data_IF_804999483399
#
_entry.id   IF_804999483399
#
_cell.length_a   1.000
_cell.length_b   1.000
_cell.length_c   1.000
_cell.angle_alpha   90.00
_cell.angle_beta   90.00
_cell.angle_gamma   90.00
#
_symmetry.space_group_name_H-M   'P 1'
#
loop_
_entity.id
_entity.type
_entity.pdbx_description
1 polymer ?
#
# COMPACT_ATOMS: atom_id res chain seq x y z
N UNK A 1 -32.31 -44.90 -27.39
CA UNK A 1 -32.32 -45.05 -26.37
C UNK A 1 -32.13 -44.41 -25.38
N UNK A 2 -33.22 -44.09 -24.33
CA UNK A 2 -33.97 -43.24 -23.47
C UNK A 2 -33.14 -44.65 -22.30
N UNK A 3 -32.94 -43.76 -20.91
CA UNK A 3 -32.72 -44.50 -19.78
C UNK A 3 -32.76 -42.72 -19.25
N UNK A 4 -34.28 -42.10 -18.75
CA UNK A 4 -34.75 -42.77 -17.20
C UNK A 4 -33.86 -42.15 -16.47
N UNK A 5 -33.81 -40.79 -15.58
CA UNK A 5 -35.32 -41.18 -14.18
C UNK A 5 -35.41 -40.06 -13.96
N UNK A 6 -36.76 -39.63 -12.85
CA UNK A 6 -37.65 -39.25 -12.84
C UNK A 6 -37.81 -38.34 -11.81
N UNK A 7 -38.52 -37.14 -11.44
CA UNK A 7 -38.03 -36.27 -10.09
C UNK A 7 -39.65 -37.17 -8.91
N UNK A 8 -38.90 -36.77 -8.18
CA UNK A 8 -39.70 -37.58 -7.31
C UNK A 8 -40.20 -37.02 -5.87
N UNK A 9 -40.26 -35.67 -5.54
CA UNK A 9 -41.00 -35.24 -4.34
C UNK A 9 -41.54 -36.02 -3.57
N UNK A 10 -40.48 -36.16 -2.16
CA UNK A 10 -41.16 -37.05 -1.00
C UNK A 10 -41.56 -35.84 0.08
N UNK A 11 -43.25 -35.88 0.44
CA UNK A 11 -43.61 -34.72 1.52
C UNK A 11 -43.45 -35.38 2.75
N UNK A 12 -43.39 -34.76 3.96
CA UNK A 12 -43.20 -35.58 5.34
C UNK A 12 -44.37 -36.23 5.57
N UNK A 13 -44.12 -37.02 6.44
CA UNK A 13 -44.59 -38.29 6.84
C UNK A 13 -45.80 -37.97 8.20
N UNK A 14 -47.09 -38.65 8.00
CA UNK A 14 -48.07 -38.21 9.00
C UNK A 14 -47.45 -38.49 10.70
N UNK A 15 -47.99 -37.21 11.41
CA UNK A 15 -47.92 -37.29 13.47
C UNK A 15 -48.70 -38.02 13.13
N UNK A 16 -48.55 -39.06 14.79
CA UNK A 16 -49.95 -40.17 15.44
C UNK A 16 -50.55 -39.35 16.09
N UNK A 17 -51.63 -39.63 15.77
CA UNK A 17 -52.90 -39.10 16.44
C UNK A 17 -52.77 -39.52 18.02
N UNK A 18 -52.79 -38.65 18.60
CA UNK A 18 -53.20 -38.62 20.09
C UNK A 18 -54.57 -39.30 20.42
N UNK A 19 -54.27 -40.57 21.04
CA UNK A 19 -55.23 -41.53 21.42
C UNK A 19 -56.56 -40.66 22.38
N UNK A 20 -58.03 -40.68 22.23
CA UNK A 20 -59.00 -39.92 23.37
C UNK A 20 -58.12 -40.76 24.99
N UNK A 21 -58.52 -40.05 25.86
CA UNK A 21 -58.43 -40.06 27.13
C UNK A 21 -59.66 -41.24 27.74
N UNK A 22 -59.20 -42.58 28.35
CA UNK A 22 -59.80 -43.78 28.75
C UNK A 22 -61.04 -43.00 29.55
N UNK A 23 -62.05 -43.25 29.30
CA UNK A 23 -63.65 -42.90 29.91
C UNK A 23 -63.52 -44.03 31.60
N UNK A 24 -63.70 -42.90 33.20
CA UNK A 24 -63.18 -43.53 33.99
C UNK A 24 -64.68 -43.28 34.40
N UNK A 25 -66.01 -43.04 34.07
CA UNK A 25 -67.50 -43.48 34.76
C UNK A 25 -68.18 -44.72 34.84
N UNK A 26 -66.90 -46.03 35.03
CA UNK A 26 -67.90 -47.29 35.35
C UNK A 26 -66.98 -47.59 36.99
N UNK A 27 -67.40 -47.21 38.11
CA UNK A 27 -67.59 -47.41 39.19
C UNK A 27 -67.72 -48.92 39.69
N UNK A 28 -67.01 -49.51 40.28
CA UNK A 28 -67.60 -50.86 40.44
C UNK A 28 -67.59 -51.48 42.46
N UNK A 29 -67.77 -49.84 43.07
CA UNK A 29 -68.40 -50.00 44.11
C UNK A 29 -69.71 -49.73 44.73
N UNK A 30 -70.74 -50.26 44.26
CA UNK A 30 -72.03 -50.51 44.66
C UNK A 30 -72.04 -51.58 45.71
N UNK A 31 -71.86 -50.88 47.24
CA UNK A 31 -72.50 -51.77 48.19
C UNK A 31 -73.58 -51.32 49.08
N UNK A 32 -74.31 -51.90 48.96
CA UNK A 32 -75.85 -51.36 49.58
C UNK A 32 -75.54 -51.99 50.78
N UNK A 33 -75.44 -51.30 52.35
CA UNK A 33 -76.24 -51.39 53.21
C UNK A 33 -75.83 -52.23 54.26
N UNK A 34 -75.87 -51.74 55.50
CA UNK A 34 -77.01 -51.47 56.60
C UNK A 34 -77.19 -49.92 57.20
N UNK A 35 -77.86 -49.40 57.00
CA UNK A 35 -78.15 -48.03 58.16
C UNK A 35 -78.32 -48.67 59.76
N UNK A 36 -77.25 -48.01 60.35
CA UNK A 36 -77.47 -47.88 62.05
C UNK A 36 -77.99 -46.59 62.02
N UNK A 37 -78.60 -46.64 63.70
CA UNK A 37 -79.55 -45.55 64.42
C UNK A 37 -78.41 -44.34 64.11
N UNK A 38 -79.21 -42.99 63.61
CA UNK A 38 -78.57 -41.66 63.78
C UNK A 38 -78.51 -41.29 65.01
N UNK A 39 -76.93 -40.93 65.36
CA UNK A 39 -77.13 -40.35 66.49
C UNK A 39 -76.15 -39.19 66.36
N UNK A 40 -77.30 -37.95 66.70
CA UNK A 40 -76.74 -36.77 66.00
C UNK A 40 -75.51 -36.34 67.25
N UNK A 41 -74.45 -36.01 66.90
CA UNK A 41 -73.74 -35.79 67.59
C UNK A 41 -72.75 -34.61 66.29
N UNK A 42 -71.79 -33.58 66.56
CA UNK A 42 -71.13 -32.91 65.57
C UNK A 42 -69.56 -34.08 65.62
N UNK A 43 -69.91 -34.18 64.49
CA UNK A 43 -68.58 -35.26 63.82
C UNK A 43 -67.21 -34.20 64.20
N UNK A 44 -66.16 -35.04 64.92
CA UNK A 44 -64.71 -34.11 65.24
C UNK A 44 -64.23 -33.69 63.68
N UNK A 45 -63.98 -32.82 63.35
CA UNK A 45 -63.52 -32.43 62.03
C UNK A 45 -62.42 -33.66 61.58
N UNK A 46 -62.54 -34.33 60.62
CA UNK A 46 -61.65 -35.34 60.49
C UNK A 46 -59.91 -34.78 60.47
N UNK A 47 -59.42 -35.49 61.14
CA UNK A 47 -58.37 -35.47 61.01
C UNK A 47 -57.47 -35.36 59.49
N UNK A 48 -56.73 -34.30 59.44
CA UNK A 48 -55.96 -34.09 57.96
C UNK A 48 -54.92 -35.04 58.13
N UNK A 49 -55.06 -36.11 56.92
CA UNK A 49 -54.27 -37.36 56.86
C UNK A 49 -53.29 -36.49 56.19
N UNK A 50 -51.95 -37.23 57.68
CA UNK A 50 -50.81 -36.24 57.55
C UNK A 50 -49.73 -36.73 56.15
N UNK A 51 -50.01 -37.47 55.37
CA UNK A 51 -49.67 -38.33 54.26
C UNK A 51 -49.66 -37.70 53.32
N UNK A 52 -50.89 -37.45 52.83
CA UNK A 52 -51.15 -36.80 52.25
C UNK A 52 -50.88 -35.69 52.23
N UNK A 53 -50.87 -34.75 53.27
CA UNK A 53 -49.78 -33.10 53.05
C UNK A 53 -48.44 -33.11 53.00
N UNK A 54 -47.83 -34.21 53.33
CA UNK A 54 -46.53 -34.80 53.27
C UNK A 54 -46.45 -34.94 51.53
N UNK A 55 -47.21 -35.57 50.69
CA UNK A 55 -46.95 -35.67 49.50
C UNK A 55 -47.06 -34.65 48.69
N UNK A 56 -48.14 -33.70 48.85
CA UNK A 56 -48.38 -32.16 48.45
C UNK A 56 -47.16 -31.56 48.68
N UNK A 57 -47.07 -31.74 50.33
CA UNK A 57 -45.84 -30.71 50.28
C UNK A 57 -44.18 -30.97 49.66
N UNK A 58 -44.05 -32.26 49.59
CA UNK A 58 -43.01 -32.75 49.12
C UNK A 58 -43.10 -32.68 47.46
N UNK A 59 -44.08 -32.56 46.60
CA UNK A 59 -44.56 -32.14 45.43
C UNK A 59 -44.36 -30.82 44.79
N UNK A 60 -44.79 -29.92 46.13
CA UNK A 60 -44.41 -28.47 45.71
C UNK A 60 -43.09 -27.99 45.86
N UNK A 61 -41.95 -28.51 46.83
CA UNK A 61 -40.80 -28.80 46.88
C UNK A 61 -40.49 -28.68 45.87
N UNK A 62 -40.74 -30.32 45.34
CA UNK A 62 -40.08 -30.11 44.12
C UNK A 62 -40.26 -29.35 43.12
N UNK A 63 -41.43 -29.22 42.63
CA UNK A 63 -41.62 -28.44 41.27
C UNK A 63 -41.15 -27.10 41.55
N UNK A 64 -40.79 -26.45 42.97
CA UNK A 64 -40.08 -25.24 43.32
C UNK A 64 -39.13 -25.35 42.78
N UNK A 65 -37.99 -26.43 43.32
CA UNK A 65 -36.94 -26.53 42.98
C UNK A 65 -36.58 -26.48 41.37
N UNK A 66 -37.21 -27.48 40.64
CA UNK A 66 -37.26 -27.70 39.26
C UNK A 66 -37.19 -26.39 38.85
N UNK A 67 -38.16 -25.34 39.03
CA UNK A 67 -38.45 -24.27 38.33
C UNK A 67 -37.35 -23.21 38.53
N UNK A 68 -37.00 -23.44 39.61
CA UNK A 68 -35.89 -22.73 40.18
C UNK A 68 -34.50 -22.80 39.09
N UNK A 69 -34.15 -24.80 39.46
CA UNK A 69 -33.03 -24.62 38.56
C UNK A 69 -33.01 -24.28 36.91
N UNK A 70 -34.36 -24.45 36.96
CA UNK A 70 -34.39 -23.74 35.31
C UNK A 70 -34.97 -22.35 35.23
N UNK A 71 -35.15 -21.45 36.42
CA UNK A 71 -34.62 -20.13 36.06
C UNK A 71 -33.31 -19.43 35.92
N UNK A 72 -32.05 -20.43 37.10
CA UNK A 72 -31.10 -20.02 37.31
C UNK A 72 -30.16 -20.35 36.06
N UNK A 73 -31.03 -21.63 35.62
CA UNK A 73 -30.20 -22.45 34.12
C UNK A 73 -29.88 -21.38 32.69
N UNK A 74 -31.66 -20.69 32.88
CA UNK A 74 -31.93 -19.64 31.90
C UNK A 74 -30.87 -18.20 32.03
N UNK A 75 -31.39 -17.71 33.51
CA UNK A 75 -30.49 -16.17 33.64
C UNK A 75 -28.96 -16.31 33.68
N UNK A 76 -28.41 -17.77 33.73
CA UNK A 76 -26.76 -17.95 34.03
C UNK A 76 -26.57 -18.46 32.05
N UNK A 77 -27.39 -17.94 31.22
CA UNK A 77 -27.16 -18.57 29.57
C UNK A 77 -27.36 -16.92 29.28
N UNK A 78 -27.93 -16.11 30.04
CA UNK A 78 -28.48 -14.65 28.91
C UNK A 78 -27.39 -13.63 29.18
N UNK A 79 -26.25 -14.14 30.08
CA UNK A 79 -25.23 -13.15 29.84
C UNK A 79 -24.31 -13.40 28.57
N UNK A 80 -23.81 -14.87 28.65
CA UNK A 80 -22.86 -15.45 27.60
C UNK A 80 -23.00 -14.99 26.17
N UNK A 81 -24.83 -14.84 25.92
CA UNK A 81 -25.62 -14.58 24.72
C UNK A 81 -25.58 -12.97 24.70
N UNK A 82 -25.75 -11.88 25.47
CA UNK A 82 -25.61 -10.67 25.15
C UNK A 82 -23.98 -10.22 25.25
N UNK A 83 -23.08 -11.40 25.55
CA UNK A 83 -21.69 -11.22 25.64
C UNK A 83 -21.50 -11.33 23.98
N UNK A 84 -21.74 -12.13 23.73
CA UNK A 84 -21.99 -12.79 22.18
C UNK A 84 -22.50 -11.95 20.93
N UNK A 85 -23.65 -11.29 21.27
CA UNK A 85 -24.29 -10.29 20.68
C UNK A 85 -23.67 -8.90 20.61
N UNK A 86 -22.83 -8.56 21.84
CA UNK A 86 -22.06 -7.56 21.68
C UNK A 86 -20.53 -7.75 20.92
N UNK A 87 -20.00 -9.21 21.00
CA UNK A 87 -18.93 -9.56 20.31
C UNK A 87 -19.43 -9.55 18.68
N UNK A 88 -20.52 -9.65 18.31
CA UNK A 88 -21.08 -9.89 16.65
C UNK A 88 -21.16 -8.36 16.52
N UNK A 89 -22.23 -7.55 16.80
CA UNK A 89 -21.68 -6.10 16.83
C UNK A 89 -20.50 -5.35 16.37
N UNK A 90 -19.58 -5.80 17.77
CA UNK A 90 -18.28 -5.26 17.88
C UNK A 90 -17.82 -5.53 16.21
N UNK A 91 -17.56 -7.04 15.88
CA UNK A 91 -16.72 -7.55 14.82
C UNK A 91 -17.76 -6.81 13.65
N UNK A 92 -18.51 -6.80 13.29
CA UNK A 92 -19.54 -6.12 12.41
C UNK A 92 -18.65 -4.53 11.73
N UNK A 93 -18.97 -4.15 12.97
CA UNK A 93 -18.13 -2.92 13.03
C UNK A 93 -16.98 -2.68 12.55
N UNK A 94 -15.88 -3.79 13.22
CA UNK A 94 -14.63 -3.79 12.39
C UNK A 94 -14.48 -4.49 11.04
N UNK A 95 -15.48 -5.24 10.87
CA UNK A 95 -15.26 -5.38 9.37
C UNK A 95 -15.93 -4.06 8.27
N UNK A 96 -17.03 -3.66 9.00
CA UNK A 96 -17.11 -2.18 8.18
C UNK A 96 -15.99 -1.42 7.72
N UNK A 97 -15.30 -1.10 8.82
CA UNK A 97 -13.47 -0.44 9.02
C UNK A 97 -12.62 -0.71 8.08
N UNK A 98 -12.63 -1.84 8.17
CA UNK A 98 -11.96 -2.70 7.32
C UNK A 98 -11.88 -2.58 5.76
N UNK A 99 -13.22 -2.16 5.37
CA UNK A 99 -13.94 -2.24 4.02
C UNK A 99 -13.32 -1.28 4.20
N UNK A 100 -13.79 0.04 4.20
CA UNK A 100 -13.61 1.13 3.68
C UNK A 100 -11.88 1.35 3.90
N UNK A 101 -11.17 1.08 4.75
CA UNK A 101 -10.23 1.14 4.75
C UNK A 101 -9.22 0.04 3.30
N UNK A 102 -9.75 -0.72 3.18
CA UNK A 102 -9.44 -1.51 1.87
C UNK A 102 -9.86 -0.63 0.30
N UNK A 103 -10.56 -0.15 0.34
CA UNK A 103 -11.43 0.95 -0.34
C UNK A 103 -10.94 1.99 -0.46
N UNK A 104 -10.35 2.79 0.45
CA UNK A 104 -9.11 3.51 -0.02
C UNK A 104 -7.79 3.20 -0.29
N UNK A 105 -6.96 2.13 -0.06
CA UNK A 105 -5.68 1.56 -0.44
C UNK A 105 -6.56 0.99 -1.69
N UNK A 106 -7.22 0.66 -2.51
CA UNK A 106 -7.54 0.43 -3.68
C UNK A 106 -7.35 2.28 -4.50
N UNK A 107 -8.07 3.09 -3.69
CA UNK A 107 -8.36 4.23 -4.46
C UNK A 107 -6.72 4.70 -4.70
N UNK A 108 -5.92 4.71 -3.57
CA UNK A 108 -4.91 5.09 -3.52
C UNK A 108 -3.81 4.29 -4.31
N UNK A 109 -4.15 3.17 -4.97
CA UNK A 109 -2.99 2.32 -5.83
C UNK A 109 -3.93 2.36 -7.04
N UNK A 110 -4.88 2.90 -7.65
CA UNK A 110 -5.63 3.04 -9.35
C UNK A 110 -4.65 4.56 -9.10
N UNK A 111 -4.68 5.70 -8.14
CA UNK A 111 -4.03 6.77 -8.45
C UNK A 111 -2.46 6.61 -8.79
N UNK A 112 -1.85 5.58 -7.72
CA UNK A 112 -0.38 5.58 -8.03
C UNK A 112 0.09 5.01 -9.47
N UNK A 113 -0.96 3.93 -9.38
CA UNK A 113 -0.81 2.91 -11.13
C UNK A 113 -0.97 4.55 -11.99
N UNK A 114 -1.89 5.22 -12.10
CA UNK A 114 -2.11 5.90 -12.92
C UNK A 114 -1.01 7.28 -13.18
N UNK A 115 -0.31 7.50 -11.94
CA UNK A 115 0.99 8.51 -12.35
C UNK A 115 1.69 7.49 -12.68
N UNK A 116 2.03 6.48 -12.17
CA UNK A 116 3.66 5.68 -12.82
C UNK A 116 3.40 5.51 -13.92
N UNK A 117 2.06 5.40 -14.40
CA UNK A 117 2.12 4.81 -16.11
C UNK A 117 2.07 6.26 -16.98
N UNK A 118 1.68 7.03 -16.30
CA UNK A 118 1.72 8.80 -17.02
C UNK A 118 3.22 9.14 -17.03
N UNK A 119 3.81 8.82 -15.88
CA UNK A 119 5.12 9.41 -15.97
C UNK A 119 6.49 7.95 -16.85
N UNK A 120 5.67 7.05 -16.66
CA UNK A 120 6.36 6.01 -17.73
C UNK A 120 6.49 6.75 -19.44
N UNK A 121 5.14 6.98 -19.39
CA UNK A 121 5.23 7.24 -21.08
C UNK A 121 5.35 8.94 -21.03
N UNK A 122 5.82 9.75 -20.32
CA UNK A 122 6.19 11.10 -20.23
C UNK A 122 7.70 10.49 -20.51
N UNK A 123 8.49 9.50 -19.66
CA UNK A 123 10.24 9.69 -20.39
C UNK A 123 10.37 8.82 -21.20
N UNK A 124 9.46 7.80 -21.85
CA UNK A 124 9.78 6.91 -23.20
C UNK A 124 9.45 8.30 -24.38
N UNK A 125 8.42 9.12 -24.07
CA UNK A 125 8.45 10.69 -24.93
C UNK A 125 9.79 11.73 -24.64
N UNK A 126 10.00 11.71 -23.56
CA UNK A 126 11.44 12.44 -23.49
C UNK A 126 12.72 11.22 -24.36
N UNK A 127 12.76 10.12 -24.16
CA UNK A 127 13.93 9.69 -24.51
C UNK A 127 14.16 9.59 -26.02
N UNK A 128 12.58 9.17 -26.85
CA UNK A 128 12.32 9.18 -27.97
C UNK A 128 12.53 10.72 -28.69
N UNK A 129 12.45 12.06 -27.95
CA UNK A 129 12.30 13.31 -28.45
C UNK A 129 14.46 13.17 -28.08
N UNK A 130 14.96 12.73 -27.53
CA UNK A 130 16.44 13.08 -27.08
C UNK A 130 16.98 12.69 -28.34
N UNK A 131 16.41 10.99 -28.47
CA UNK A 131 17.30 10.00 -29.89
C UNK A 131 17.27 10.52 -31.30
N UNK A 132 15.66 11.54 -30.93
CA UNK A 132 15.73 12.06 -32.98
C UNK A 132 16.65 13.33 -32.66
N UNK A 133 16.99 13.89 -31.74
CA UNK A 133 17.85 15.21 -31.43
C UNK A 133 19.42 14.77 -32.24
N UNK A 134 19.51 14.91 -32.91
CA UNK A 134 21.27 15.02 -33.56
C UNK A 134 21.64 15.93 -32.44
N UNK A 135 22.86 15.06 -32.58
CA UNK A 135 23.76 15.79 -31.10
C UNK A 135 24.18 17.19 -31.89
N UNK A 136 24.11 18.19 -31.05
CA UNK A 136 25.23 19.36 -31.50
C UNK A 136 26.76 19.01 -31.58
N UNK A 137 27.39 19.83 -32.78
CA UNK A 137 28.82 19.87 -32.40
C UNK A 137 29.31 20.19 -30.84
N UNK A 138 30.58 19.17 -31.05
CA UNK A 138 31.14 20.12 -29.06
C UNK A 138 31.17 20.96 -28.68
N UNK A 139 32.41 21.84 -30.14
CA UNK A 139 32.59 23.49 -30.24
C UNK A 139 31.35 24.31 -30.09
N UNK A 140 30.17 23.98 -30.55
CA UNK A 140 29.52 24.92 -29.97
C UNK A 140 28.44 24.86 -28.88
N UNK A 141 28.41 23.88 -28.26
CA UNK A 141 28.09 23.70 -27.07
C UNK A 141 29.18 24.32 -25.77
N UNK A 142 30.05 24.12 -25.85
CA UNK A 142 30.95 24.50 -24.74
C UNK A 142 31.96 25.64 -25.36
N UNK A 143 30.80 26.55 -25.22
CA UNK A 143 31.11 28.39 -25.53
C UNK A 143 31.93 28.93 -24.30
N UNK A 144 32.90 29.29 -24.13
CA UNK A 144 33.58 30.26 -23.20
C UNK A 144 32.27 31.32 -22.74
N UNK A 145 31.79 31.51 -21.35
CA UNK A 145 30.78 32.41 -20.77
C UNK A 145 30.66 33.95 -21.34
N UNK A 146 32.08 34.63 -21.91
CA UNK A 146 31.81 36.12 -22.18
C UNK A 146 32.78 35.92 -23.42
N UNK A 147 32.35 36.76 -24.27
CA UNK A 147 33.08 36.80 -25.79
C UNK A 147 34.56 37.14 -25.94
N UNK A 148 34.83 37.67 -24.69
CA UNK A 148 36.45 38.48 -24.74
C UNK A 148 37.16 36.77 -23.88
N UNK A 149 36.69 35.99 -23.03
CA UNK A 149 36.99 34.57 -22.88
C UNK A 149 37.34 33.50 -24.22
N UNK A 150 36.25 34.22 -24.99
CA UNK A 150 36.16 32.86 -26.20
C UNK A 150 37.30 33.69 -27.50
N UNK A 151 37.47 35.13 -27.50
CA UNK A 151 38.80 35.61 -27.60
C UNK A 151 40.15 35.42 -27.52
N UNK A 152 40.08 34.79 -26.11
CA UNK A 152 41.27 34.14 -25.62
C UNK A 152 41.78 33.14 -26.04
N UNK A 153 40.70 31.93 -25.50
CA UNK A 153 40.72 30.63 -26.27
C UNK A 153 41.37 30.41 -27.64
N UNK A 154 40.70 31.24 -28.51
CA UNK A 154 41.18 31.29 -30.04
C UNK A 154 42.39 31.73 -30.06
N UNK A 155 42.96 32.68 -29.22
CA UNK A 155 44.24 33.10 -29.41
C UNK A 155 45.36 32.45 -28.78
N UNK A 156 44.88 31.42 -27.50
CA UNK A 156 46.35 30.62 -26.91
C UNK A 156 46.18 29.40 -28.31
N UNK A 157 45.18 28.59 -29.01
CA UNK A 157 45.10 27.61 -29.08
C UNK A 157 45.79 28.05 -30.86
N UNK A 158 45.36 29.41 -31.27
CA UNK A 158 46.22 29.73 -32.53
C UNK A 158 47.66 29.46 -32.30
N UNK A 159 48.38 30.45 -31.32
CA UNK A 159 49.40 30.83 -30.40
C UNK A 159 50.15 29.21 -30.74
N UNK A 160 49.42 28.09 -30.08
CA UNK A 160 50.01 26.60 -29.82
C UNK A 160 50.05 26.46 -31.62
N UNK A 161 49.13 26.41 -32.00
CA UNK A 161 49.13 25.81 -33.41
C UNK A 161 50.01 26.48 -34.32
N UNK A 162 50.38 27.82 -34.45
CA UNK A 162 51.87 28.42 -34.82
C UNK A 162 52.93 28.18 -34.86
N UNK A 163 53.04 28.10 -32.97
CA UNK A 163 54.40 27.08 -32.68
C UNK A 163 54.30 25.95 -33.26
N UNK A 164 53.53 25.25 -33.20
CA UNK A 164 53.72 23.42 -34.25
C UNK A 164 54.28 23.60 -35.13
N UNK A 165 53.45 24.44 -35.69
CA UNK A 165 53.15 24.86 -37.40
C UNK A 165 55.32 24.97 -37.77
N UNK A 166 55.39 26.52 -36.96
CA UNK A 166 56.85 26.41 -36.66
C UNK A 166 58.27 25.33 -36.50
N UNK A 167 57.47 24.35 -35.60
CA UNK A 167 58.52 23.27 -35.87
C UNK A 167 58.48 22.10 -36.23
N UNK A 168 57.53 21.90 -36.96
CA UNK A 168 57.18 21.11 -38.06
C UNK A 168 57.70 21.69 -39.89
N UNK A 169 57.55 22.88 -39.62
CA UNK A 169 58.54 23.57 -40.48
C UNK A 169 59.97 23.38 -40.64
N UNK A 170 60.24 24.03 -39.65
CA UNK A 170 61.79 23.47 -39.20
C UNK A 170 62.46 21.90 -39.67
N UNK A 171 61.42 20.91 -39.16
CA UNK A 171 62.12 19.14 -39.49
C UNK A 171 61.45 19.12 -40.75
N UNK A 172 60.84 19.77 -41.88
CA UNK A 172 60.68 19.40 -42.94
C UNK A 172 62.01 20.33 -43.79
N UNK A 173 62.46 21.49 -43.29
CA UNK A 173 63.50 21.64 -43.70
C UNK A 173 64.82 20.80 -43.60
N UNK A 174 64.82 20.31 -42.36
CA UNK A 174 65.80 19.68 -42.42
C UNK A 174 66.18 17.66 -42.75
N UNK A 175 64.72 17.92 -43.68
CA UNK A 175 64.69 16.61 -44.78
C UNK A 175 64.66 17.27 -45.85
N UNK A 176 64.88 18.30 -45.99
CA UNK A 176 65.57 18.91 -47.52
C UNK A 176 63.82 19.06 -48.20
N UNK A 177 62.79 19.06 -47.75
CA UNK A 177 61.42 18.81 -48.20
C UNK A 177 61.20 20.48 -48.93
N UNK A 178 61.67 21.42 -48.17
CA UNK A 178 61.24 22.34 -47.94
C UNK A 178 62.50 23.89 -48.80
N UNK A 179 62.52 24.74 -49.87
CA UNK A 179 64.03 24.98 -50.11
C UNK A 179 63.91 26.25 -48.83
N UNK A 180 65.60 26.67 -48.53
CA UNK A 180 65.55 27.68 -47.44
C UNK A 180 64.81 28.75 -47.67
N UNK A 181 64.40 29.32 -48.85
CA UNK A 181 64.11 30.57 -49.06
C UNK A 181 62.50 30.37 -48.39
N UNK A 182 61.94 29.58 -48.81
CA UNK A 182 60.28 29.15 -48.68
C UNK A 182 59.99 29.66 -47.38
N UNK A 183 61.56 28.51 -46.36
CA UNK A 183 61.69 28.46 -45.10
C UNK A 183 61.94 29.43 -44.16
N UNK A 184 62.67 30.57 -44.60
CA UNK A 184 62.34 31.59 -43.92
C UNK A 184 62.03 32.54 -44.01
N UNK A 185 60.80 32.90 -45.23
CA UNK A 185 59.46 33.04 -45.47
C UNK A 185 58.44 33.24 -44.97
N UNK A 186 58.00 31.94 -44.47
CA UNK A 186 57.38 31.47 -43.43
C UNK A 186 57.44 31.44 -42.35
N UNK A 187 58.72 31.04 -41.79
CA UNK A 187 58.78 30.97 -40.47
C UNK A 187 58.98 32.51 -39.85
N UNK A 188 59.09 33.23 -40.95
CA UNK A 188 58.91 34.64 -40.68
C UNK A 188 57.61 34.94 -40.09
N UNK A 189 56.51 34.58 -41.18
CA UNK A 189 54.99 35.07 -41.44
C UNK A 189 54.59 34.73 -40.38
N UNK A 190 54.77 33.00 -39.91
CA UNK A 190 54.19 32.42 -38.46
C UNK A 190 54.53 33.21 -37.46
N UNK A 191 56.06 33.47 -37.46
CA UNK A 191 56.38 34.32 -35.92
C UNK A 191 55.99 35.66 -35.61
N UNK A 192 55.44 36.18 -36.86
CA UNK A 192 54.62 37.60 -36.95
C UNK A 192 53.11 37.04 -36.12
N UNK A 193 52.90 36.25 -36.92
CA UNK A 193 51.50 36.04 -36.75
C UNK A 193 51.19 35.76 -34.90
N UNK A 194 52.00 34.39 -34.49
CA UNK A 194 52.33 34.24 -33.10
C UNK A 194 52.57 35.34 -32.19
N UNK A 195 53.56 36.28 -32.62
CA UNK A 195 53.08 37.54 -31.63
C UNK A 195 52.42 38.33 -31.76
N UNK A 196 51.46 38.79 -32.69
CA UNK A 196 50.67 39.30 -33.16
C UNK A 196 49.05 38.77 -31.66
N UNK A 197 49.01 37.09 -31.90
CA UNK A 197 48.29 36.75 -30.75
C UNK A 197 48.56 36.73 -29.87
N UNK A 198 49.86 36.23 -29.50
CA UNK A 198 49.98 36.96 -27.86
C UNK A 198 50.03 38.06 -27.37
N UNK A 199 50.17 38.83 -28.04
CA UNK A 199 49.28 40.47 -27.67
C UNK A 199 48.40 40.34 -27.29
N UNK A 200 47.74 39.70 -28.15
CA UNK A 200 45.99 40.03 -28.06
C UNK A 200 46.00 39.02 -26.81
N UNK A 201 46.34 38.10 -26.69
CA UNK A 201 46.10 37.50 -25.17
C UNK A 201 46.06 38.17 -24.58
N UNK A 202 47.28 38.98 -23.89
CA UNK A 202 47.84 39.69 -23.16
C UNK A 202 46.58 40.68 -23.04
N UNK A 203 46.25 41.22 -23.77
CA UNK A 203 44.74 42.17 -23.83
C UNK A 203 43.53 41.64 -23.34
N UNK A 204 43.32 40.53 -23.58
CA UNK A 204 42.03 39.69 -23.44
C UNK A 204 42.07 39.17 -21.67
N UNK A 205 43.20 38.84 -21.41
CA UNK A 205 43.60 38.14 -20.04
C UNK A 205 43.31 39.85 -18.40
N UNK A 206 44.60 40.92 -19.27
CA UNK A 206 43.44 41.85 -19.34
C UNK A 206 42.55 42.00 -18.97
N UNK A 207 41.24 42.43 -19.36
CA UNK A 207 39.75 43.04 -19.39
C UNK A 207 39.22 41.64 -18.88
N UNK A 208 39.58 40.13 -18.75
CA UNK A 208 39.04 39.49 -17.92
C UNK A 208 39.34 39.43 -16.22
N UNK A 209 40.52 40.42 -16.20
CA UNK A 209 41.31 40.17 -14.39
C UNK A 209 42.16 38.87 -14.40
N UNK A 210 42.70 38.02 -15.30
CA UNK A 210 43.34 36.93 -15.52
C UNK A 210 44.92 37.30 -15.33
N UNK A 211 45.17 38.51 -14.49
CA UNK A 211 46.57 38.71 -14.65
C UNK A 211 47.04 38.19 -13.21
N UNK A 212 47.40 37.06 -13.33
CA UNK A 212 48.43 36.93 -12.29
C UNK A 212 49.15 37.98 -12.09
N UNK A 213 49.48 38.91 -10.89
CA UNK A 213 49.92 39.82 -10.83
C UNK A 213 51.54 39.13 -10.38
N UNK A 214 52.09 38.77 -10.93
CA UNK A 214 53.58 38.40 -10.84
C UNK A 214 54.41 39.39 -10.41
N UNK A 215 54.14 39.71 -9.31
CA UNK A 215 54.98 40.57 -8.72
C UNK A 215 56.30 39.68 -8.54
N UNK A 216 57.02 40.58 -9.44
CA UNK A 216 58.84 40.41 -9.42
C UNK A 216 58.99 39.95 -7.84
N UNK A 217 59.01 39.56 -6.42
CA UNK A 217 59.85 39.23 -6.19
C UNK A 217 60.91 38.75 -6.44
N UNK A 218 61.81 39.71 -7.23
CA UNK A 218 63.39 40.04 -7.05
C UNK A 218 64.24 39.97 -5.19
N UNK A 219 63.58 38.80 -4.46
CA UNK A 219 64.00 38.54 -3.26
C UNK A 219 64.93 37.42 -3.19
N UNK A 220 66.36 37.95 -3.45
CA UNK A 220 67.33 36.76 -3.92
C UNK A 220 68.66 37.10 -4.05
N UNK A 221 69.60 37.95 -2.82
CA UNK A 221 70.67 38.08 -2.47
C UNK A 221 71.56 37.97 -3.65
#
# INVERSE_FOLDING_TARGET
MAHHNHLLHVPPGPTPKKAPPPDLLSDPFDVTLPVGPIVDGPAPPIPPNPEKEHLLQALSKTLVQQAQAKINQNLSALAPLQAQQLALQEAYQRLEAELRQLEQLDNTLDTNESILRRSIAECDATIEAAKNKKPPPIDEVLVAPTMVAQQLWHCCAEEASCREAMYVLQKALDRGRISGEVFVKQMRALGREAFTKMALARKCARGLGLEVNNGRTYGGR
#
